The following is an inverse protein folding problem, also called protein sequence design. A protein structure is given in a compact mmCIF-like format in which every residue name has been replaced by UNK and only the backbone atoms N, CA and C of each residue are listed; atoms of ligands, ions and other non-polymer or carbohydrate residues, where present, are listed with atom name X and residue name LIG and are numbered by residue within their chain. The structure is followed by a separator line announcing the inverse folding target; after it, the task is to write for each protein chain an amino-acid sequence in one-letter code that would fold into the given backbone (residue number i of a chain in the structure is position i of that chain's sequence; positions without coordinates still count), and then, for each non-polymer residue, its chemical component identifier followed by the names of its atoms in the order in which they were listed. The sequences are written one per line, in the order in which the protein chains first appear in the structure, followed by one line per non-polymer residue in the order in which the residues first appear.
data_IF_166091543597
#
_entry.id   IF_166091543597
#
_cell.length_a   1.000
_cell.length_b   1.000
_cell.length_c   1.000
_cell.angle_alpha   90.00
_cell.angle_beta   90.00
_cell.angle_gamma   90.00
#
_symmetry.space_group_name_H-M   'P 1'
#
loop_
_entity.id
_entity.type
_entity.pdbx_description
1 polymer ?
#
# COMPACT_ATOMS: atom_id res chain seq x y z
N UNK A 1 -7.60 9.70 -1.53
CA UNK A 1 -6.18 9.33 -1.62
C UNK A 1 -4.96 10.69 -0.49
N UNK A 2 -5.19 11.36 -1.36
CA UNK A 2 -3.89 12.77 -1.21
C UNK A 2 -4.52 12.94 0.49
N UNK A 3 -5.05 12.85 0.84
CA UNK A 3 -5.98 13.52 2.47
C UNK A 3 -5.77 12.62 3.48
N UNK A 4 -6.12 11.12 3.49
CA UNK A 4 -5.81 10.09 3.95
C UNK A 4 -3.98 9.50 4.00
N UNK A 5 -3.00 10.20 2.85
CA UNK A 5 -1.59 10.02 2.71
C UNK A 5 -1.34 11.04 4.34
N UNK A 6 -1.46 12.20 3.69
CA UNK A 6 -1.57 13.21 4.60
C UNK A 6 -1.36 13.40 6.12
N UNK A 7 -2.62 12.64 6.22
CA UNK A 7 -2.99 12.45 7.66
C UNK A 7 -2.59 10.99 8.36
N UNK A 8 -2.41 9.66 7.51
CA UNK A 8 -1.76 9.37 7.76
C UNK A 8 -0.19 8.89 8.04
N UNK A 9 0.56 10.26 7.42
CA UNK A 9 1.90 10.09 7.86
C UNK A 9 2.13 11.00 9.20
N UNK A 10 1.03 11.92 9.70
CA UNK A 10 1.17 12.84 10.22
C UNK A 10 0.70 12.18 11.68
N UNK A 11 -0.08 10.80 12.00
CA UNK A 11 -0.73 9.57 12.72
C UNK A 11 0.84 8.76 12.86
N UNK A 12 1.01 8.10 11.79
CA UNK A 12 2.38 7.26 11.75
C UNK A 12 3.12 8.23 12.79
N UNK A 13 3.57 9.94 12.42
CA UNK A 13 4.64 10.70 13.17
C UNK A 13 4.21 10.78 14.66
N UNK A 14 3.13 11.14 14.73
CA UNK A 14 3.11 11.02 16.10
C UNK A 14 2.64 9.81 16.89
N UNK A 15 2.86 8.91 16.15
CA UNK A 15 2.29 7.36 17.26
C UNK A 15 3.78 7.23 17.37
N UNK A 16 5.21 7.42 16.56
CA UNK A 16 6.06 7.20 17.03
C UNK A 16 7.19 7.73 18.20
N UNK A 17 6.55 9.42 17.71
CA UNK A 17 6.89 10.25 18.96
C UNK A 17 6.31 10.29 19.89
N UNK A 18 5.47 10.35 20.29
CA UNK A 18 4.56 10.26 21.61
C UNK A 18 4.21 8.97 22.11
N UNK A 19 4.39 7.97 21.44
CA UNK A 19 4.00 6.23 22.04
C UNK A 19 5.43 5.51 22.09
N UNK A 20 6.31 6.24 21.48
CA UNK A 20 7.61 5.33 21.54
C UNK A 20 7.13 4.00 20.67
N UNK A 21 6.37 3.95 19.54
CA UNK A 21 6.24 2.73 18.78
C UNK A 21 7.62 2.68 18.50
N UNK A 22 7.53 1.38 18.21
CA UNK A 22 8.92 0.78 16.65
C UNK A 22 8.34 1.44 15.70
N UNK A 23 9.18 1.41 14.61
CA UNK A 23 9.40 1.77 12.81
C UNK A 23 7.99 1.10 12.52
N UNK A 24 8.85 -0.38 12.83
CA UNK A 24 8.45 -1.49 11.97
C UNK A 24 7.25 -1.62 12.32
N UNK A 25 6.68 -1.74 13.65
CA UNK A 25 5.07 -1.72 13.82
C UNK A 25 4.57 -0.91 13.95
N UNK A 26 4.81 0.37 13.24
CA UNK A 26 3.84 1.19 12.94
C UNK A 26 3.32 0.91 11.36
N UNK A 27 4.85 0.70 10.53
CA UNK A 27 4.73 0.90 9.29
C UNK A 27 3.61 -0.81 9.33
N UNK A 28 3.90 -1.94 9.63
CA UNK A 28 3.35 -3.14 9.54
C UNK A 28 1.53 -2.86 9.65
N UNK A 29 1.39 -2.55 10.94
CA UNK A 29 0.14 -2.00 11.28
C UNK A 29 -0.49 -0.81 10.25
N UNK A 30 -0.09 0.30 9.60
CA UNK A 30 -0.55 1.02 8.49
C UNK A 30 -1.12 0.21 7.43
N UNK A 31 0.17 -0.50 6.69
CA UNK A 31 -0.03 -1.38 5.48
C UNK A 31 -1.05 -2.60 6.00
N UNK A 32 -0.99 -2.91 6.51
CA UNK A 32 -2.16 -4.17 6.87
C UNK A 32 -3.72 -3.47 7.01
N UNK A 33 -3.88 -2.63 8.23
CA UNK A 33 -4.90 -1.99 7.86
C UNK A 33 -5.26 -0.95 6.71
N UNK A 34 -4.43 -0.47 6.05
CA UNK A 34 -5.12 -0.33 4.84
C UNK A 34 -5.66 -0.89 3.82
N UNK A 35 -4.37 -2.51 3.69
CA UNK A 35 -5.08 -2.95 2.84
C UNK A 35 -6.02 -3.87 3.55
N UNK A 36 -6.18 -4.24 4.41
CA UNK A 36 -7.37 -5.20 5.34
C UNK A 36 -8.75 -3.96 4.59
N UNK A 37 -8.33 -2.78 4.99
CA UNK A 37 -9.62 -1.69 4.85
C UNK A 37 -9.74 -2.06 3.50
N UNK A 38 -9.28 -1.57 2.63
CA UNK A 38 -9.28 -1.43 0.76
C UNK A 38 -10.09 -3.01 0.70
N UNK A 39 -9.99 -4.18 0.92
CA UNK A 39 -10.48 -5.45 0.95
C UNK A 39 -12.05 -5.36 1.91
N UNK A 40 -12.10 -4.88 3.01
CA UNK A 40 -13.53 -5.04 3.51
C UNK A 40 -14.36 -4.04 2.79
N UNK A 41 -13.87 -2.75 2.49
CA UNK A 41 -15.11 -1.76 1.50
C UNK A 41 -14.84 -2.37 0.27
N UNK A 42 -14.12 -2.93 -0.58
CA UNK A 42 -14.25 -4.06 -1.93
C UNK A 42 -15.18 -4.67 -2.22
N UNK A 43 -15.44 -5.73 -0.51
CA UNK A 43 -16.47 -6.91 -0.51
C UNK A 43 -17.80 -5.84 -0.03
N UNK A 44 -17.89 -4.84 0.67
CA UNK A 44 -19.66 -4.32 0.48
C UNK A 44 -19.71 -3.37 -0.26
N UNK A 45 -18.82 -3.31 -1.29
CA UNK A 45 -19.31 -2.80 -2.63
C UNK A 45 -19.90 -3.71 -3.49
N UNK A 46 -19.61 -5.34 -3.38
CA UNK A 46 -19.83 -6.24 -4.30
C UNK A 46 -21.19 -6.99 -3.80
N UNK A 47 -21.53 -6.46 -2.19
CA UNK A 47 -23.18 -6.71 -2.18
C UNK A 47 -24.50 -5.69 -1.98
N UNK A 48 -23.73 -4.57 -2.60
CA UNK A 48 -24.78 -3.15 -2.68
C UNK A 48 -25.40 -3.29 -3.62
N UNK A 49 -26.54 -2.78 -3.73
CA UNK A 49 -27.08 -3.08 -5.25
C UNK A 49 -27.18 -1.62 -5.54
N UNK A 50 -27.19 -0.61 -3.99
CA UNK A 50 -27.50 1.19 -4.54
C UNK A 50 -26.76 1.65 -4.61
N UNK A 51 -26.96 2.62 -6.03
CA UNK A 51 -25.41 2.83 -6.47
C UNK A 51 -24.57 4.12 -5.72
N UNK A 52 -25.57 5.00 -4.80
CA UNK A 52 -24.51 5.97 -4.24
C UNK A 52 -23.67 5.20 -2.79
N UNK A 53 -24.12 4.25 -2.56
CA UNK A 53 -23.21 3.23 -1.79
C UNK A 53 -22.54 2.81 -2.11
N UNK A 54 -22.37 2.35 -3.49
CA UNK A 54 -21.15 1.58 -3.95
C UNK A 54 -20.23 2.32 -4.29
N UNK A 55 -20.61 3.55 -4.94
CA UNK A 55 -19.50 4.60 -5.36
C UNK A 55 -18.89 4.86 -4.08
N UNK A 56 -19.42 5.48 -2.55
CA UNK A 56 -19.03 6.04 -1.42
C UNK A 56 -18.00 4.82 -1.12
N UNK A 57 -18.77 3.04 -0.97
CA UNK A 57 -17.41 2.34 -0.58
C UNK A 57 -16.21 2.09 -1.54
N UNK A 58 -16.76 2.23 -2.94
CA UNK A 58 -15.06 2.77 -3.76
C UNK A 58 -14.48 3.48 -3.34
N UNK A 59 -15.03 4.48 -3.00
CA UNK A 59 -13.87 6.47 -2.74
C UNK A 59 -13.06 5.63 -1.52
N UNK A 60 -13.93 5.27 -0.24
CA UNK A 60 -13.27 4.93 0.68
C UNK A 60 -12.19 3.92 0.35
N UNK A 61 -12.11 2.63 -0.02
CA UNK A 61 -11.29 1.94 -0.48
C UNK A 61 -10.15 2.63 -1.36
N UNK A 62 -10.47 3.59 -2.02
CA UNK A 62 -9.21 4.11 -2.98
C UNK A 62 -8.31 5.05 -1.64
N UNK A 63 -9.76 5.93 -0.91
CA UNK A 63 -9.02 6.43 -0.21
C UNK A 63 -7.84 5.61 1.38
N UNK A 64 -8.25 4.80 1.71
CA UNK A 64 -7.45 3.61 2.58
C UNK A 64 -6.36 3.48 2.10
N UNK A 65 -5.97 3.40 0.84
CA UNK A 65 -5.00 3.08 -0.01
C UNK A 65 -3.83 3.68 -0.09
N UNK A 66 -4.03 5.64 0.17
CA UNK A 66 -3.26 6.47 0.80
C UNK A 66 -2.02 6.40 2.34
N UNK A 67 -2.91 5.85 3.26
CA UNK A 67 -2.64 5.02 4.48
C UNK A 67 -1.13 3.91 3.91
N UNK A 68 -2.24 2.96 3.67
CA UNK A 68 -0.62 2.60 3.17
C UNK A 68 0.18 2.62 2.06
N UNK A 69 0.60 3.39 1.41
CA UNK A 69 1.59 4.00 0.65
C UNK A 69 2.18 4.86 2.09
N UNK A 70 1.90 5.85 2.73
CA UNK A 70 2.39 6.03 3.81
C UNK A 70 3.34 4.95 4.64
N UNK A 71 2.71 3.94 4.73
CA UNK A 71 3.29 2.68 5.22
C UNK A 71 4.26 2.24 4.30
N UNK A 72 4.39 1.92 3.53
CA UNK A 72 5.45 1.33 2.53
C UNK A 72 6.49 2.09 2.09
N UNK A 73 5.98 3.28 1.80
CA UNK A 73 7.06 4.33 0.76
C UNK A 73 7.83 4.60 1.57
N UNK A 74 8.12 5.13 2.67
CA UNK A 74 9.27 5.04 3.43
C UNK A 74 9.50 3.97 4.14
N UNK A 75 9.01 2.70 3.64
CA UNK A 75 10.39 1.34 3.88
C UNK A 75 11.11 0.85 3.49
N UNK A 76 11.25 1.66 1.81
CA UNK A 76 12.57 2.06 1.65
C UNK A 76 13.84 2.72 2.08
N UNK A 77 13.41 3.68 2.81
CA UNK A 77 14.21 4.78 3.57
C UNK A 77 14.81 3.71 4.70
N UNK A 78 13.75 3.53 5.20
CA UNK A 78 14.40 2.70 6.47
C UNK A 78 15.28 1.50 6.42
N UNK A 79 15.27 0.66 5.23
CA UNK A 79 15.91 -0.46 5.33
C UNK A 79 17.17 -0.10 4.53
N UNK A 80 17.50 1.07 3.52
CA UNK A 80 18.59 1.54 2.46
C UNK A 80 18.74 2.71 2.15
N UNK A 81 19.25 3.91 2.65
CA UNK A 81 18.72 4.88 2.28
C UNK A 81 19.34 5.57 1.34
N UNK A 82 20.87 5.22 0.99
CA UNK A 82 21.75 5.55 0.23
C UNK A 82 20.74 4.33 -1.62
N UNK A 83 20.43 3.52 -0.72
CA UNK A 83 19.88 3.16 -2.82
C UNK A 83 17.90 3.10 -2.23
N UNK A 84 17.51 3.92 -1.79
CA UNK A 84 16.36 3.87 -1.64
C UNK A 84 15.45 4.01 -2.97
N UNK A 85 16.23 4.85 -3.63
CA UNK A 85 15.67 5.69 -5.24
C UNK A 85 15.81 4.63 -5.63
N UNK A 86 16.67 3.57 -5.68
CA UNK A 86 16.97 2.31 -6.90
C UNK A 86 15.72 1.18 -6.27
N UNK A 87 15.63 0.68 -5.36
CA UNK A 87 14.89 0.05 -4.84
C UNK A 87 13.22 0.50 -4.81
N UNK A 88 12.75 1.69 -4.93
CA UNK A 88 12.01 2.48 -5.39
C UNK A 88 11.70 2.51 -6.73
N UNK A 89 12.76 2.47 -7.60
CA UNK A 89 12.29 2.44 -9.40
C UNK A 89 12.23 1.23 -9.37
N UNK A 90 12.87 0.00 -8.77
CA UNK A 90 12.46 -1.44 -8.88
C UNK A 90 11.36 -1.77 -8.85
N UNK A 91 10.86 -1.74 -7.41
CA UNK A 91 9.26 -1.88 -7.29
C UNK A 91 8.59 -1.36 -8.35
N UNK A 92 8.66 -0.10 -8.38
CA UNK A 92 7.04 1.15 -8.93
C UNK A 92 7.76 0.06 -10.75
N UNK A 93 8.51 -0.56 -11.36
CA UNK A 93 8.44 -1.02 -13.26
C UNK A 93 7.54 -2.41 -12.60
N UNK A 94 8.15 -2.96 -11.46
CA UNK A 94 7.63 -4.41 -11.26
C UNK A 94 6.02 -3.96 -10.70
N UNK A 95 5.77 -3.10 -10.17
CA UNK A 95 4.38 -2.52 -9.85
C UNK A 95 3.24 -1.83 -11.26
N UNK A 96 3.93 -1.38 -12.10
CA UNK A 96 3.65 -0.76 -13.72
C UNK A 96 2.85 -2.50 -14.56
N UNK A 97 3.56 -3.52 -14.60
CA UNK A 97 3.28 -4.54 -15.29
C UNK A 97 2.27 -5.18 -14.57
N UNK A 98 1.35 -5.24 -13.60
CA UNK A 98 0.14 -5.95 -13.10
C UNK A 98 -0.91 -4.67 -13.71
N UNK A 99 -0.61 -3.18 -13.41
CA UNK A 99 -0.85 -2.39 -14.14
C UNK A 99 -1.71 -2.12 -15.32
N UNK A 100 -0.47 -2.83 -16.08
CA UNK A 100 -0.76 -2.57 -17.45
C UNK A 100 -1.77 -3.84 -17.74
N UNK A 101 -1.45 -5.13 -17.51
CA UNK A 101 -2.65 -6.01 -17.82
C UNK A 101 -3.49 -6.42 -17.28
N UNK A 102 -4.09 -5.81 -16.11
CA UNK A 102 -5.20 -5.54 -15.78
C UNK A 102 -6.33 -4.95 -16.11
N UNK A 103 -6.37 -3.69 -17.49
CA UNK A 103 -7.77 -3.83 -17.95
C UNK A 103 -7.99 -4.93 -18.83
N UNK A 104 -7.02 -5.74 -19.45
CA UNK A 104 -7.19 -6.83 -20.40
C UNK A 104 -7.59 -8.34 -19.77
N UNK A 105 -7.04 -8.12 -18.30
CA UNK A 105 -7.79 -9.42 -17.73
C UNK A 105 -9.38 -8.88 -17.30
N UNK A 106 -9.79 -7.69 -16.74
CA UNK A 106 -11.22 -6.79 -16.67
C UNK A 106 -12.14 -7.04 -18.10
N UNK A 107 -11.66 -6.54 -19.17
CA UNK A 107 -12.05 -6.85 -20.13
C UNK A 107 -12.36 -8.27 -21.08
N UNK A 108 -11.64 -9.11 -20.25
CA UNK A 108 -12.10 -10.77 -20.75
C UNK A 108 -12.69 -11.22 -19.34
N UNK A 109 -12.78 -10.44 -18.53
CA UNK A 109 -13.99 -11.23 -17.10
C UNK A 109 -15.31 -10.85 -17.61
N UNK A 110 -15.39 -9.08 -17.72
CA UNK A 110 -16.19 -8.61 -17.86
C UNK A 110 -16.79 -8.53 -19.47
N UNK A 111 -17.64 -9.38 -19.92
CA UNK A 111 -18.48 -9.30 -21.05
C UNK A 111 -19.42 -8.76 -21.21
N UNK A 112 -20.23 -8.97 -20.30
CA UNK A 112 -21.89 -8.67 -20.35
C UNK A 112 -21.54 -6.95 -19.30
N UNK A 113 -21.05 -6.70 -18.27
CA UNK A 113 -21.14 -5.58 -17.39
C UNK A 113 -22.62 -6.08 -16.41
N UNK A 114 -22.55 -7.26 -16.17
CA UNK A 114 -23.44 -8.11 -15.22
C UNK A 114 -22.41 -7.87 -14.00
N UNK A 115 -23.58 -7.61 -13.08
CA UNK A 115 -23.07 -8.01 -11.64
C UNK A 115 -22.40 -8.72 -10.85
N UNK A 116 -22.67 -9.72 -11.63
CA UNK A 116 -21.57 -11.11 -10.93
C UNK A 116 -20.17 -11.12 -11.70
N UNK A 117 -20.14 -10.94 -13.16
CA UNK A 117 -19.11 -10.12 -13.89
C UNK A 117 -18.01 -9.83 -12.45
N UNK A 118 -18.67 -8.40 -12.39
CA UNK A 118 -17.90 -7.28 -11.36
C UNK A 118 -17.61 -7.76 -10.13
N UNK A 119 -18.47 -8.72 -9.85
CA UNK A 119 -18.04 -9.67 -8.20
C UNK A 119 -16.97 -10.32 -8.47
N UNK A 120 -16.62 -11.15 -9.61
CA UNK A 120 -15.25 -11.78 -9.32
C UNK A 120 -14.40 -10.76 -9.45
N UNK A 121 -14.49 -9.63 -9.49
CA UNK A 121 -13.10 -8.61 -9.71
C UNK A 121 -13.25 -7.80 -8.38
N UNK A 122 -14.34 -8.01 -7.78
CA UNK A 122 -14.05 -7.02 -6.49
C UNK A 122 -13.57 -7.97 -5.25
N UNK A 123 -14.06 -9.46 -5.63
CA UNK A 123 -13.37 -10.59 -4.54
C UNK A 123 -12.34 -10.90 -4.86
N UNK A 124 -11.51 -10.71 -6.62
CA UNK A 124 -10.29 -11.47 -6.70
C UNK A 124 -9.61 -9.94 -6.25
N UNK A 125 -9.83 -8.60 -6.22
CA UNK A 125 -9.01 -7.95 -5.97
C UNK A 125 -8.88 -7.68 -4.28
N UNK A 126 -9.98 -8.15 -3.70
CA UNK A 126 -9.47 -8.33 -2.27
C UNK A 126 -8.69 -9.46 -1.60
N UNK A 127 -8.95 -10.43 -2.48
CA UNK A 127 -7.69 -11.86 -2.24
C UNK A 127 -6.40 -11.06 -2.59
N UNK A 128 -6.14 -10.32 -3.24
CA UNK A 128 -4.85 -9.93 -3.85
C UNK A 128 -4.35 -8.90 -2.46
N UNK A 129 -5.35 -7.92 -2.15
CA UNK A 129 -4.85 -7.25 -0.86
C UNK A 129 -4.46 -7.81 -0.14
N UNK A 130 -5.52 -8.97 0.28
CA UNK A 130 -5.29 -10.10 1.67
C UNK A 130 -3.86 -10.73 1.93
N UNK A 131 -3.65 -11.24 0.50
CA UNK A 131 -2.04 -11.98 0.45
C UNK A 131 -1.18 -10.56 0.39
N UNK A 132 -1.41 -9.46 0.03
CA UNK A 132 -0.35 -8.70 0.40
C UNK A 132 -0.18 -7.69 1.62
N UNK A 133 -1.36 -7.97 2.37
CA UNK A 133 -1.34 -7.62 3.82
C UNK A 133 -0.62 -9.05 4.56
N UNK A 134 -1.18 -10.00 4.26
CA UNK A 134 -0.10 -10.99 4.73
C UNK A 134 1.31 -11.45 4.51
N UNK A 135 1.49 -10.97 3.16
CA UNK A 135 3.11 -11.17 3.28
C UNK A 135 4.00 -9.99 3.42
N UNK A 136 3.28 -8.65 3.49
CA UNK A 136 4.24 -7.41 4.11
C UNK A 136 3.81 -7.86 6.11
N UNK A 137 2.95 -8.00 6.30
CA UNK A 137 2.94 -8.19 7.29
C UNK A 137 4.38 -9.75 8.32
N UNK A 138 4.39 -10.34 7.28
CA UNK A 138 5.45 -11.95 7.64
C UNK A 138 6.83 -10.96 7.09
N UNK A 139 7.28 -9.97 5.66
CA UNK A 139 8.45 -10.25 5.42
C UNK A 139 8.76 -8.84 5.67
N UNK A 140 7.56 -7.79 5.69
CA UNK A 140 8.66 -6.22 6.31
C UNK A 140 9.62 -6.32 7.26
N UNK A 141 10.91 -5.20 6.81
CA UNK A 141 11.78 -5.42 7.87
C UNK A 141 11.93 -3.77 8.39
N UNK A 142 12.02 -3.19 9.23
CA UNK A 142 12.59 -1.88 9.14
C UNK A 142 13.79 -1.89 10.00
N UNK A 143 14.83 -2.69 9.78
CA UNK A 143 15.87 -2.74 10.08
C UNK A 143 17.07 -2.26 9.21
N UNK A 144 18.24 -1.53 9.07
CA UNK A 144 18.95 -1.23 8.16
C UNK A 144 19.78 -2.45 7.34
N UNK A 145 20.08 -2.80 5.79
CA UNK A 145 19.86 -3.67 5.71
C UNK A 145 22.42 -3.78 5.94
N UNK A 146 22.59 -5.05 6.10
CA UNK A 146 24.08 -4.79 6.38
C UNK A 146 24.81 -4.67 5.05
N UNK A 147 24.25 -4.77 3.62
CA UNK A 147 24.95 -4.45 2.41
C UNK A 147 24.28 -2.81 2.38
N UNK A 148 23.49 -1.94 2.71
CA UNK A 148 23.09 -0.61 2.25
C UNK A 148 24.41 -0.19 2.98
N UNK A 149 25.42 -0.02 4.30
CA UNK A 149 26.51 0.72 4.54
C UNK A 149 25.89 1.56 5.54
N UNK A 150 27.14 2.05 6.62
CA UNK A 150 26.38 3.56 7.25
C UNK A 150 26.68 4.79 6.61
N UNK A 151 25.62 5.62 6.40
CA UNK A 151 25.77 6.66 5.92
C UNK A 151 27.19 7.29 6.44
N UNK A 152 28.29 7.56 5.31
CA UNK A 152 29.28 8.35 5.56
C UNK A 152 29.15 9.50 5.24
N UNK A 153 29.10 10.35 6.21
CA UNK A 153 29.14 11.57 6.12
C UNK A 153 29.56 12.71 5.12
N UNK A 154 28.91 12.94 4.00
CA UNK A 154 28.37 13.84 2.96
C UNK A 154 29.90 15.04 3.12
N UNK A 155 30.04 15.19 4.64
CA UNK A 155 31.40 16.01 5.02
C UNK A 155 33.04 16.21 5.85
N UNK A 156 33.34 14.94 4.57
CA UNK A 156 34.31 13.91 4.61
C UNK A 156 35.25 14.94 4.12
N UNK A 157 34.77 15.19 2.67
CA UNK A 157 36.07 15.74 1.64
C UNK A 157 36.15 17.13 1.18
N UNK A 158 36.03 18.13 1.97
CA UNK A 158 36.47 19.37 1.62
C UNK A 158 38.07 19.74 2.77
N UNK A 159 38.65 18.92 2.89
CA UNK A 159 40.17 19.23 3.22
C UNK A 159 40.90 18.89 1.94
#
# INVERSE_FOLDING_TARGET
MGCTLVWGGQLADYLRKERNIDTLTVRRRFCVAGFAGQAIFLALASVTTSPPFLVAYLSISIGLGGICWAGFSVNHLDLAPQFAGHLMGISNTLATLPGMLCPLIVGYIVTTGSATEWNIIFYSTAAIYGLGAAFFWKFASGDLQPWAGEQVPFIGELH
#
